data_IF_291384391593
#
_entry.id   IF_291384391593
#
_cell.length_a   1.000
_cell.length_b   1.000
_cell.length_c   1.000
_cell.angle_alpha   90.00
_cell.angle_beta   90.00
_cell.angle_gamma   90.00
#
_symmetry.space_group_name_H-M   'P 1'
#
loop_
_entity.id
_entity.type
_entity.pdbx_description
1 polymer ?
#
# COMPACT_ATOMS: atom_id res chain seq x y z
N UNK A 1 30.43 -16.69 -12.89
CA UNK A 1 29.75 -15.98 -11.68
C UNK A 1 28.00 -15.96 -11.87
N UNK A 2 27.64 -16.79 -10.67
CA UNK A 2 25.94 -16.91 -10.97
C UNK A 2 25.45 -15.68 -10.81
N UNK A 3 24.79 -14.83 -11.54
CA UNK A 3 23.75 -14.23 -10.94
C UNK A 3 22.91 -13.80 -9.58
N UNK A 4 22.75 -13.14 -8.73
CA UNK A 4 22.33 -13.24 -7.46
C UNK A 4 20.73 -13.57 -7.95
N UNK A 5 20.13 -15.15 -7.06
CA UNK A 5 18.74 -15.50 -7.36
C UNK A 5 17.71 -14.99 -6.74
N UNK A 6 18.22 -13.69 -6.04
CA UNK A 6 17.14 -12.97 -5.30
C UNK A 6 17.54 -11.28 -5.15
N UNK A 7 17.04 -10.48 -5.37
CA UNK A 7 17.17 -9.13 -5.20
C UNK A 7 16.76 -8.64 -3.84
N UNK A 8 17.52 -8.36 -3.32
CA UNK A 8 17.66 -8.11 -1.89
C UNK A 8 16.79 -6.74 -1.90
N UNK A 9 15.62 -7.37 -1.46
CA UNK A 9 14.32 -6.36 -1.45
C UNK A 9 14.51 -5.07 0.03
N UNK A 10 14.66 -3.95 -0.32
CA UNK A 10 15.05 -3.15 1.37
C UNK A 10 13.27 -3.53 1.44
N UNK A 11 13.74 -3.47 2.83
CA UNK A 11 12.34 -3.74 4.08
C UNK A 11 12.42 -2.63 4.48
N UNK A 12 11.05 -2.35 5.16
CA UNK A 12 10.89 -1.36 6.40
C UNK A 12 11.91 -1.26 7.18
N UNK A 13 12.38 -2.07 7.70
CA UNK A 13 13.23 -2.52 8.70
C UNK A 13 14.98 -1.88 8.31
N UNK A 14 14.99 -2.14 7.15
CA UNK A 14 16.28 -1.55 6.46
C UNK A 14 16.05 -0.22 6.32
N UNK A 15 14.96 0.78 5.93
CA UNK A 15 14.94 1.83 5.32
C UNK A 15 14.72 2.32 6.68
N UNK A 16 14.30 1.75 8.19
CA UNK A 16 14.36 2.61 8.79
C UNK A 16 15.75 2.81 9.90
N UNK A 17 16.76 1.50 9.68
CA UNK A 17 17.55 1.46 9.94
C UNK A 17 18.40 2.50 9.33
N UNK A 18 18.72 2.83 8.03
CA UNK A 18 19.32 3.63 6.98
C UNK A 18 18.73 4.99 7.36
N UNK A 19 17.91 5.61 7.89
CA UNK A 19 17.05 6.73 8.36
C UNK A 19 18.25 7.11 9.69
N UNK A 20 18.33 5.93 10.56
CA UNK A 20 18.68 5.90 11.74
C UNK A 20 20.39 6.40 11.57
N UNK A 21 20.89 5.63 10.63
CA UNK A 21 22.29 5.73 10.58
C UNK A 21 22.70 7.19 9.67
N UNK A 22 21.15 7.75 8.87
CA UNK A 22 21.93 9.07 8.83
C UNK A 22 21.83 10.25 9.38
N UNK A 23 20.80 10.38 10.89
CA UNK A 23 20.92 11.18 11.94
C UNK A 23 22.05 10.61 12.62
N UNK A 24 22.76 9.44 12.49
CA UNK A 24 23.65 8.88 13.39
C UNK A 24 22.95 8.36 15.12
N UNK A 25 22.25 7.19 14.47
CA UNK A 25 21.86 6.47 15.67
C UNK A 25 22.30 5.27 15.53
N UNK A 26 22.24 4.11 15.70
CA UNK A 26 22.58 2.78 16.05
C UNK A 26 21.40 1.75 15.21
N UNK A 27 21.37 1.53 14.91
CA UNK A 27 20.70 0.51 13.66
C UNK A 27 20.15 -0.43 14.80
N UNK A 28 18.79 -0.93 14.81
CA UNK A 28 17.81 -1.61 15.51
C UNK A 28 17.51 -3.05 14.48
N UNK A 29 17.28 -4.23 15.50
CA UNK A 29 17.44 -5.48 15.20
C UNK A 29 15.62 -6.12 14.26
N UNK A 30 14.95 -5.15 15.25
CA UNK A 30 13.60 -5.28 15.02
C UNK A 30 12.68 -4.28 15.22
N UNK A 31 11.99 -3.71 14.49
CA UNK A 31 10.83 -2.59 14.51
C UNK A 31 10.12 -2.64 15.69
N UNK A 32 10.14 -3.47 16.81
CA UNK A 32 9.31 -3.54 17.88
C UNK A 32 7.84 -4.37 17.62
N UNK A 33 7.36 -4.66 16.23
CA UNK A 33 6.56 -4.94 15.94
C UNK A 33 5.93 -6.38 17.19
N UNK A 34 4.85 -5.83 17.97
CA UNK A 34 4.47 -7.18 18.82
C UNK A 34 3.55 -7.36 18.10
N UNK A 35 3.34 -8.34 17.50
CA UNK A 35 2.23 -9.25 17.48
C UNK A 35 0.71 -9.15 18.15
N UNK A 36 0.00 -8.18 18.26
CA UNK A 36 -1.24 -7.96 19.50
C UNK A 36 -2.01 -9.76 18.55
N UNK A 37 -2.92 -10.21 19.98
CA UNK A 37 -3.71 -10.85 19.51
C UNK A 37 -5.21 -9.86 19.71
N UNK A 38 -5.85 -9.53 18.02
CA UNK A 38 -6.51 -8.48 17.80
C UNK A 38 -8.28 -9.53 18.30
N UNK A 39 -8.15 -10.68 17.95
CA UNK A 39 -9.19 -11.46 18.33
C UNK A 39 -9.19 -13.01 18.30
N UNK A 40 -9.38 -13.70 18.91
CA UNK A 40 -9.46 -14.96 19.38
C UNK A 40 -10.66 -15.90 19.46
N UNK A 41 -10.73 -17.23 18.38
CA UNK A 41 -11.86 -18.11 18.92
C UNK A 41 -11.04 -19.58 18.62
N UNK A 42 -11.78 -20.23 19.98
CA UNK A 42 -11.69 -21.31 20.25
C UNK A 42 -12.83 -22.32 20.06
N UNK A 43 -12.18 -23.33 19.78
CA UNK A 43 -12.99 -24.68 19.17
C UNK A 43 -12.23 -25.91 19.78
N UNK A 44 -13.59 -26.96 19.92
CA UNK A 44 -12.83 -28.33 20.56
C UNK A 44 -13.19 -29.44 19.10
N UNK A 45 -11.99 -30.29 18.86
CA UNK A 45 -12.37 -31.26 17.95
C UNK A 45 -12.75 -32.07 18.00
N UNK A 46 -13.71 -32.43 17.25
CA UNK A 46 -14.27 -33.98 17.52
C UNK A 46 -14.25 -35.36 16.47
N UNK A 47 -12.73 -35.00 15.82
CA UNK A 47 -12.06 -35.89 15.44
C UNK A 47 -12.80 -36.64 13.73
N UNK A 48 -13.82 -35.70 13.56
CA UNK A 48 -14.30 -35.61 12.04
C UNK A 48 -14.83 -34.38 11.54
N UNK A 49 -14.83 -33.27 12.24
CA UNK A 49 -14.98 -31.95 11.56
C UNK A 49 -13.76 -31.45 11.21
N UNK A 50 -13.85 -30.80 10.11
CA UNK A 50 -12.80 -30.30 9.22
C UNK A 50 -12.94 -28.19 9.07
N UNK A 51 -14.32 -28.13 9.28
CA UNK A 51 -14.14 -26.64 9.21
C UNK A 51 -14.74 -26.01 10.29
N UNK A 52 -14.38 -25.03 10.74
CA UNK A 52 -14.39 -24.55 11.67
C UNK A 52 -14.49 -22.71 11.42
N UNK A 53 -15.26 -21.66 12.53
CA UNK A 53 -15.62 -20.78 12.03
C UNK A 53 -14.45 -19.94 12.50
N UNK A 54 -14.29 -18.67 11.83
CA UNK A 54 -13.18 -17.72 12.51
C UNK A 54 -13.87 -16.99 13.51
N UNK A 55 -15.30 -16.47 13.37
CA UNK A 55 -15.60 -15.38 14.42
C UNK A 55 -15.27 -13.94 14.32
N UNK A 56 -14.68 -13.81 13.21
CA UNK A 56 -14.08 -12.46 13.24
C UNK A 56 -13.40 -11.88 11.70
N UNK A 57 -14.07 -11.19 11.24
CA UNK A 57 -13.35 -10.72 10.05
C UNK A 57 -11.98 -10.20 10.01
N UNK A 58 -11.18 -10.76 8.77
CA UNK A 58 -9.71 -10.68 8.42
C UNK A 58 -9.26 -9.81 7.29
N UNK A 59 -8.63 -9.23 7.19
CA UNK A 59 -7.92 -8.31 6.12
C UNK A 59 -7.05 -9.08 4.54
N UNK A 60 -5.85 -9.79 5.51
CA UNK A 60 -5.23 -10.90 4.74
C UNK A 60 -5.53 -11.82 5.18
N UNK A 61 -5.33 -13.40 5.05
CA UNK A 61 -4.90 -14.88 5.55
C UNK A 61 -3.57 -14.93 6.60
N UNK A 62 -3.00 -14.17 6.32
CA UNK A 62 -1.38 -14.02 7.04
C UNK A 62 -1.52 -13.16 8.19
N UNK A 63 -2.51 -12.56 8.63
CA UNK A 63 -3.16 -12.12 9.91
C UNK A 63 -3.36 -13.60 10.78
N UNK A 64 -3.80 -14.75 10.44
CA UNK A 64 -4.52 -15.83 11.02
C UNK A 64 -3.27 -16.69 11.46
N UNK A 65 -3.56 -16.80 12.62
CA UNK A 65 -2.77 -17.88 13.08
C UNK A 65 -3.14 -19.31 13.28
N UNK A 66 -3.30 -20.55 13.62
CA UNK A 66 -4.42 -21.86 14.00
C UNK A 66 -3.11 -22.57 14.80
N UNK A 67 -3.22 -22.85 16.05
CA UNK A 67 -3.10 -23.93 16.55
C UNK A 67 -4.01 -24.37 16.82
N UNK A 68 -3.19 -26.01 17.59
CA UNK A 68 -3.81 -27.53 18.00
C UNK A 68 -3.20 -27.78 18.71
N UNK A 69 -3.39 -28.40 19.82
CA UNK A 69 -2.92 -28.55 21.56
C UNK A 69 -2.01 -27.64 21.72
N UNK A 70 -1.98 -25.95 21.52
CA UNK A 70 -0.74 -25.45 21.32
C UNK A 70 0.41 -25.66 20.57
N UNK A 71 0.23 -26.05 18.85
CA UNK A 71 1.25 -26.06 18.21
C UNK A 71 0.62 -25.76 17.09
N UNK A 72 1.94 -24.83 16.61
CA UNK A 72 0.94 -24.00 14.88
C UNK A 72 1.00 -25.07 13.91
N UNK A 73 0.22 -25.13 13.08
CA UNK A 73 -0.19 -25.82 12.11
C UNK A 73 -0.53 -25.10 11.18
N UNK A 74 -0.02 -25.79 9.95
CA UNK A 74 0.10 -25.35 8.45
C UNK A 74 -1.03 -25.22 7.61
N UNK A 75 -1.37 -26.63 7.84
CA UNK A 75 -2.43 -27.89 6.90
C UNK A 75 -3.87 -27.31 6.98
N UNK A 76 -3.74 -25.65 6.53
CA UNK A 76 -5.59 -24.96 6.62
C UNK A 76 -5.92 -24.65 5.56
N UNK A 77 -6.90 -24.38 4.78
CA UNK A 77 -7.03 -23.34 4.15
C UNK A 77 -7.90 -22.56 4.47
N UNK A 78 -8.24 -20.84 4.56
CA UNK A 78 -8.92 -20.16 5.15
C UNK A 78 -9.91 -19.61 3.50
N UNK A 79 -11.24 -20.00 3.90
CA UNK A 79 -12.24 -19.84 2.98
C UNK A 79 -13.86 -19.87 3.21
N UNK A 80 -14.16 -18.87 3.11
CA UNK A 80 -15.48 -17.95 3.53
C UNK A 80 -15.92 -17.68 4.72
N UNK A 81 -14.54 -17.02 5.42
CA UNK A 81 -14.96 -17.28 6.87
C UNK A 81 -14.58 -18.32 7.72
N UNK A 82 -14.02 -18.84 7.47
CA UNK A 82 -13.88 -20.30 7.89
C UNK A 82 -12.33 -21.05 7.78
N UNK A 83 -12.01 -21.59 8.80
CA UNK A 83 -10.86 -22.52 8.67
C UNK A 83 -10.82 -23.74 8.29
N UNK A 84 -10.56 -24.76 7.12
CA UNK A 84 -10.97 -26.14 6.95
C UNK A 84 -9.65 -26.53 6.34
N UNK A 85 -9.35 -27.20 7.55
CA UNK A 85 -8.26 -28.54 7.76
C UNK A 85 -8.26 -29.57 6.58
N UNK A 86 -7.59 -29.97 6.11
CA UNK A 86 -6.86 -30.48 5.09
C UNK A 86 -7.50 -32.45 6.01
N UNK A 87 -6.73 -32.47 6.91
CA UNK A 87 -7.14 -33.54 7.69
C UNK A 87 -8.10 -33.21 9.61
N UNK A 88 -8.68 -33.52 9.73
CA UNK A 88 -10.20 -33.58 11.27
C UNK A 88 -8.80 -33.65 11.75
N UNK A 89 -9.34 -32.50 13.06
CA UNK A 89 -8.28 -32.20 14.42
C UNK A 89 -8.77 -33.79 15.04
N UNK A 90 -7.98 -33.64 16.33
CA UNK A 90 -8.29 -35.15 16.93
C UNK A 90 -9.19 -34.88 17.86
N UNK A 91 -10.30 -36.29 18.32
CA UNK A 91 -10.93 -35.68 19.45
C UNK A 91 -10.42 -35.04 20.72
N UNK A 92 -10.95 -33.95 20.92
CA UNK A 92 -10.89 -33.16 22.08
C UNK A 92 -9.51 -32.23 22.15
N UNK A 93 -9.07 -32.76 20.90
CA UNK A 93 -7.95 -31.51 20.39
C UNK A 93 -8.30 -29.83 20.74
N UNK A 94 -7.76 -28.96 21.50
CA UNK A 94 -8.15 -27.46 21.37
C UNK A 94 -7.63 -27.06 20.10
N UNK A 95 -8.66 -26.06 19.35
CA UNK A 95 -8.17 -25.65 18.22
C UNK A 95 -8.17 -24.20 18.67
N UNK A 96 -7.56 -23.28 18.61
CA UNK A 96 -7.12 -21.84 18.82
C UNK A 96 -6.94 -21.22 17.55
N UNK A 97 -7.65 -20.42 17.27
CA UNK A 97 -7.63 -19.44 15.95
C UNK A 97 -7.38 -18.06 16.52
N UNK A 98 -6.33 -17.65 16.20
CA UNK A 98 -5.58 -16.17 16.46
C UNK A 98 -5.74 -14.75 15.40
N UNK A 99 -6.32 -13.94 15.55
CA UNK A 99 -5.75 -12.96 14.42
C UNK A 99 -4.66 -11.89 15.07
N UNK A 100 -3.84 -12.04 14.34
CA UNK A 100 -2.48 -11.17 14.99
C UNK A 100 -2.25 -9.67 13.93
N UNK A 101 -2.31 -8.79 14.78
CA UNK A 101 -2.13 -6.87 14.02
C UNK A 101 -0.96 -7.02 14.74
N UNK A 102 -0.08 -6.49 13.53
CA UNK A 102 1.15 -6.08 13.73
C UNK A 102 0.70 -4.10 14.48
N UNK A 103 0.72 -4.33 16.08
CA UNK A 103 0.62 -2.92 16.78
C UNK A 103 2.38 -2.80 17.18
N UNK A 104 2.24 -1.36 16.10
CA UNK A 104 3.55 -1.04 17.01
C UNK A 104 3.94 -0.47 18.19
N UNK A 105 4.24 -1.41 18.90
CA UNK A 105 4.62 -0.62 20.64
C UNK A 105 5.78 0.45 20.85
N UNK A 106 4.98 1.54 20.68
CA UNK A 106 5.67 2.40 21.01
C UNK A 106 6.46 2.74 22.02
N UNK A 107 6.43 2.03 23.45
CA UNK A 107 6.87 1.81 24.41
C UNK A 107 8.56 0.86 24.52
N UNK A 108 8.78 0.18 23.34
CA UNK A 108 9.78 -0.03 22.97
C UNK A 108 10.77 0.70 22.87
N UNK A 109 10.93 1.53 21.84
CA UNK A 109 11.64 2.43 21.24
C UNK A 109 10.92 3.90 20.66
N UNK A 110 10.96 4.82 20.98
CA UNK A 110 10.42 6.04 21.04
C UNK A 110 10.75 6.47 19.79
N UNK A 111 11.71 6.52 19.70
CA UNK A 111 12.52 7.10 18.06
C UNK A 111 11.93 6.39 16.82
N UNK A 112 12.56 4.85 16.99
CA UNK A 112 12.00 3.73 15.93
C UNK A 112 10.39 4.33 15.44
N UNK A 113 9.79 4.17 16.52
CA UNK A 113 8.27 4.94 16.69
C UNK A 113 8.24 6.31 15.93
N UNK A 114 8.79 6.98 15.77
CA UNK A 114 8.66 8.31 15.72
C UNK A 114 9.24 8.20 13.92
N UNK A 115 10.25 7.75 13.34
CA UNK A 115 10.98 7.36 12.19
C UNK A 115 9.92 6.58 11.70
N UNK A 116 9.16 5.78 11.91
CA UNK A 116 8.22 5.05 11.50
C UNK A 116 6.78 5.61 10.65
N UNK A 117 6.92 6.06 11.60
CA UNK A 117 5.50 7.16 11.47
C UNK A 117 6.03 8.55 9.85
N UNK A 118 7.18 8.90 10.68
CA UNK A 118 8.08 9.80 9.21
C UNK A 118 7.84 8.68 8.06
N UNK A 119 8.15 7.76 7.79
CA UNK A 119 8.45 6.68 6.48
C UNK A 119 6.99 6.91 6.39
N UNK A 120 6.22 5.77 6.66
CA UNK A 120 4.90 6.03 6.43
C UNK A 120 3.95 7.33 5.78
N UNK A 121 4.22 8.92 6.53
CA UNK A 121 4.00 10.05 6.24
C UNK A 121 4.91 10.39 4.61
N UNK A 122 5.98 10.26 4.51
CA UNK A 122 6.76 10.30 3.39
C UNK A 122 6.11 9.56 2.30
N UNK A 123 5.93 8.02 2.73
CA UNK A 123 5.43 6.97 1.82
C UNK A 123 4.05 7.56 0.72
N UNK A 124 2.99 7.73 1.54
CA UNK A 124 2.14 8.26 1.51
C UNK A 124 2.13 9.38 0.60
N UNK A 125 2.92 10.48 0.40
CA UNK A 125 3.38 11.94 0.05
C UNK A 125 3.56 11.24 -1.32
N UNK A 126 4.75 10.44 -1.17
CA UNK A 126 5.45 10.32 -2.24
C UNK A 126 4.69 9.79 -3.73
N UNK A 127 3.95 8.74 -2.94
CA UNK A 127 2.64 8.31 -3.77
C UNK A 127 1.84 9.11 -4.17
N UNK A 128 1.28 9.87 -3.44
CA UNK A 128 0.13 10.52 -3.77
C UNK A 128 0.08 11.31 -5.19
N UNK A 129 1.93 11.89 -5.30
CA UNK A 129 2.09 12.60 -6.38
C UNK A 129 1.43 12.10 -7.92
N UNK A 130 1.65 10.59 -7.85
CA UNK A 130 0.99 10.01 -8.85
C UNK A 130 1.88 9.59 -9.80
N UNK A 131 2.58 8.64 -10.38
CA UNK A 131 3.40 7.49 -11.04
C UNK A 131 3.42 7.23 -11.50
N UNK A 132 3.83 6.39 -12.73
CA UNK A 132 3.58 5.41 -14.04
C UNK A 132 3.29 4.14 -13.18
N UNK A 133 3.95 3.61 -11.78
CA UNK A 133 4.41 2.73 -11.51
C UNK A 133 3.09 2.33 -10.20
N UNK A 134 2.34 3.57 -9.85
CA UNK A 134 1.13 3.43 -8.99
C UNK A 134 -0.08 4.25 -9.56
N UNK A 135 -0.29 4.23 -11.14
CA UNK A 135 -1.12 4.90 -11.91
C UNK A 135 -1.87 3.98 -12.48
N UNK A 136 -3.30 3.52 -12.40
CA UNK A 136 -3.95 2.86 -13.35
C UNK A 136 -4.98 3.59 -14.55
N UNK A 137 -5.07 3.48 -15.46
CA UNK A 137 -5.91 4.22 -16.60
C UNK A 137 -7.21 3.17 -16.55
N UNK A 138 -8.33 3.58 -16.79
CA UNK A 138 -9.55 2.86 -17.19
C UNK A 138 -9.87 1.96 -16.51
N UNK A 139 -9.74 2.05 -15.00
CA UNK A 139 -10.51 1.23 -14.09
C UNK A 139 -11.88 1.52 -14.21
N UNK A 140 -12.22 0.39 -14.08
CA UNK A 140 -14.12 0.45 -14.08
C UNK A 140 -14.33 -0.24 -12.97
N UNK A 141 -15.11 0.69 -12.07
CA UNK A 141 -16.03 0.26 -10.69
C UNK A 141 -17.80 0.27 -11.48
N UNK A 142 -17.83 -0.68 -10.93
CA UNK A 142 -19.32 -1.32 -10.91
C UNK A 142 -20.05 -0.95 -9.79
N UNK A 143 -21.39 -0.44 -9.63
CA UNK A 143 -22.13 0.09 -8.45
C UNK A 143 -22.66 -1.38 -7.61
N UNK A 144 -22.82 -1.42 -6.26
CA UNK A 144 -22.91 -2.35 -5.89
C UNK A 144 -24.30 -1.45 -5.00
N UNK A 145 -25.72 -1.98 -4.98
CA UNK A 145 -27.18 -1.34 -3.80
C UNK A 145 -26.67 0.31 -4.70
N UNK A 146 -26.82 0.47 -5.83
CA UNK A 146 -26.42 1.59 -6.37
C UNK A 146 -25.40 2.48 -5.91
N UNK A 147 -24.58 2.25 -5.11
CA UNK A 147 -23.18 2.95 -4.81
C UNK A 147 -21.89 2.36 -5.38
N UNK A 148 -20.92 2.92 -5.60
CA UNK A 148 -19.71 2.30 -6.12
C UNK A 148 -18.64 2.36 -4.87
N UNK A 149 -18.35 1.36 -4.56
CA UNK A 149 -17.60 1.09 -3.20
C UNK A 149 -16.17 1.55 -3.44
N UNK A 150 -15.44 2.28 -3.35
CA UNK A 150 -13.74 2.58 -3.06
C UNK A 150 -13.06 2.11 -2.89
N UNK A 151 -11.54 0.90 -3.00
CA UNK A 151 -11.03 0.60 -2.57
C UNK A 151 -9.89 1.53 -0.98
N UNK A 152 -9.75 0.95 -0.08
CA UNK A 152 -9.06 1.79 1.08
C UNK A 152 -7.80 2.63 0.71
N UNK A 153 -6.77 1.64 -0.36
CA UNK A 153 -5.81 2.18 -0.83
C UNK A 153 -5.83 3.06 -1.90
N UNK A 154 -6.91 3.45 -2.37
CA UNK A 154 -7.10 4.78 -3.62
C UNK A 154 -6.51 5.58 -3.05
N UNK A 155 -5.17 6.52 -3.05
CA UNK A 155 -5.09 7.85 -2.99
C UNK A 155 -5.94 8.84 -3.40
N UNK A 156 -5.94 8.76 -4.67
CA UNK A 156 -6.65 9.78 -6.08
C UNK A 156 -7.34 8.91 -7.04
N UNK A 157 -8.95 10.11 -7.46
CA UNK A 157 -9.09 9.01 -8.88
C UNK A 157 -9.73 10.20 -9.38
N UNK A 158 -9.81 10.05 -11.10
CA UNK A 158 -10.76 11.05 -11.74
C UNK A 158 -11.34 9.96 -12.74
N UNK A 159 -12.19 10.66 -13.52
CA UNK A 159 -13.06 10.28 -14.49
C UNK A 159 -12.15 10.27 -15.57
N UNK A 160 -11.87 9.04 -16.49
CA UNK A 160 -11.58 8.60 -17.32
C UNK A 160 -12.04 9.55 -18.39
N UNK A 161 -11.34 10.52 -19.21
CA UNK A 161 -12.24 11.09 -19.96
C UNK A 161 -12.18 10.77 -21.32
N UNK A 162 -12.91 9.79 -22.23
CA UNK A 162 -12.99 9.81 -23.29
C UNK A 162 -13.46 10.74 -24.26
N UNK A 163 -13.01 11.40 -24.61
CA UNK A 163 -13.10 12.67 -25.50
C UNK A 163 -14.32 13.09 -25.84
N UNK A 164 -15.39 13.45 -25.09
CA UNK A 164 -16.18 14.66 -25.25
C UNK A 164 -17.71 15.46 -24.61
N UNK A 165 -17.67 14.52 -23.02
CA UNK A 165 -18.41 15.42 -22.49
C UNK A 165 -18.61 15.01 -21.01
N UNK A 166 -17.83 16.36 -20.38
CA UNK A 166 -17.92 15.84 -18.39
C UNK A 166 -19.06 16.06 -18.01
N UNK A 167 -20.23 14.70 -18.19
CA UNK A 167 -21.60 14.49 -17.89
C UNK A 167 -21.31 13.97 -16.34
N UNK A 168 -20.04 13.85 -15.92
CA UNK A 168 -19.52 13.04 -14.58
C UNK A 168 -18.53 14.04 -13.91
N UNK A 169 -17.99 14.13 -12.71
CA UNK A 169 -17.17 14.72 -12.04
C UNK A 169 -17.24 13.70 -10.73
N UNK A 170 -15.98 12.64 -10.65
CA UNK A 170 -16.31 12.26 -9.25
C UNK A 170 -15.12 12.27 -7.92
N UNK A 171 -15.51 11.67 -6.91
CA UNK A 171 -14.38 12.07 -5.77
C UNK A 171 -14.79 11.17 -5.15
N UNK A 172 -14.18 10.37 -4.36
CA UNK A 172 -13.74 9.41 -3.15
C UNK A 172 -14.11 10.44 -1.71
N UNK A 173 -15.71 9.97 -1.37
CA UNK A 173 -16.38 10.28 -0.11
C UNK A 173 -16.19 9.20 0.81
N UNK A 174 -16.38 9.13 2.19
CA UNK A 174 -16.57 8.19 2.74
C UNK A 174 -16.59 6.85 2.41
N UNK A 175 -15.72 6.46 1.66
CA UNK A 175 -15.56 5.03 1.11
C UNK A 175 -16.15 4.96 -0.23
N UNK A 176 -16.79 5.78 -0.64
CA UNK A 176 -17.88 5.56 -1.92
C UNK A 176 -17.29 6.74 -2.92
N UNK A 177 -17.66 6.50 -4.04
CA UNK A 177 -17.83 7.14 -5.04
C UNK A 177 -18.96 8.51 -4.83
N UNK A 178 -18.42 9.71 -5.22
CA UNK A 178 -19.53 10.42 -5.49
C UNK A 178 -19.38 11.86 -6.04
N UNK A 179 -20.48 11.56 -6.71
CA UNK A 179 -20.77 12.96 -8.18
C UNK A 179 -20.89 14.12 -7.76
N UNK A 180 -19.82 14.98 -8.19
CA UNK A 180 -19.79 16.22 -7.56
C UNK A 180 -20.84 16.90 -8.74
N UNK A 181 -21.13 16.51 -9.88
CA UNK A 181 -21.99 17.66 -10.68
C UNK A 181 -23.49 17.17 -10.35
N UNK A 182 -23.83 16.09 -9.82
CA UNK A 182 -25.16 15.89 -9.88
C UNK A 182 -25.54 15.50 -8.04
N UNK A 183 -24.64 15.73 -7.06
CA UNK A 183 -24.67 16.18 -6.06
C UNK A 183 -25.06 15.04 -5.25
N UNK A 184 -24.22 13.66 -5.62
CA UNK A 184 -25.36 12.50 -5.57
C UNK A 184 -24.59 11.20 -5.45
N UNK A 185 -24.11 10.43 -4.60
CA UNK A 185 -23.60 8.72 -4.34
C UNK A 185 -24.20 8.18 -5.18
N UNK A 186 -25.99 7.88 -5.70
CA UNK A 186 -26.43 6.78 -6.79
C UNK A 186 -25.82 7.00 -8.12
N UNK A 187 -25.13 5.52 -8.28
CA UNK A 187 -24.56 5.84 -9.92
C UNK A 187 -25.91 4.07 -10.54
N UNK A 188 -25.93 4.34 -11.43
CA UNK A 188 -26.59 2.89 -12.25
C UNK A 188 -26.09 2.21 -12.91
N UNK A 189 -24.69 3.03 -13.69
CA UNK A 189 -23.79 2.74 -14.67
C UNK A 189 -22.80 2.36 -13.76
N UNK A 190 -21.57 1.69 -14.57
CA UNK A 190 -20.11 1.54 -13.94
C UNK A 190 -19.18 2.83 -14.48
N UNK A 191 -18.16 3.24 -13.88
CA UNK A 191 -17.36 4.83 -13.96
C UNK A 191 -16.28 4.53 -14.40
N UNK A 192 -15.56 4.19 -15.39
CA UNK A 192 -14.11 4.40 -15.95
C UNK A 192 -13.35 5.38 -15.41
N UNK A 193 -12.47 5.37 -14.70
CA UNK A 193 -11.67 5.96 -13.72
C UNK A 193 -10.12 5.79 -14.12
N UNK A 194 -9.40 6.99 -13.73
CA UNK A 194 -7.97 6.94 -13.37
C UNK A 194 -7.61 7.10 -12.19
N UNK A 195 -6.75 5.74 -11.92
CA UNK A 195 -6.70 6.17 -10.14
C UNK A 195 -5.39 5.71 -9.60
N UNK A 196 -4.81 6.35 -8.52
CA UNK A 196 -3.85 6.27 -8.12
C UNK A 196 -4.16 5.61 -7.16
N UNK A 197 -3.17 4.58 -6.64
CA UNK A 197 -3.03 3.64 -5.72
C UNK A 197 -1.91 3.98 -4.85
N UNK A 198 -1.79 3.40 -3.35
CA UNK A 198 -1.20 3.37 -2.35
C UNK A 198 -1.09 1.69 -2.44
N UNK A 199 0.63 1.90 -2.66
CA UNK A 199 1.29 0.31 -2.65
C UNK A 199 2.11 0.83 -1.45
N UNK A 200 2.02 -1.12 -0.69
CA UNK A 200 3.11 -1.02 0.36
C UNK A 200 4.65 -1.00 -0.35
N UNK A 201 5.56 -0.55 1.00
CA UNK A 201 6.95 0.30 0.82
C UNK A 201 7.22 -0.96 0.09
N UNK A 202 7.68 -2.33 0.53
CA UNK A 202 8.45 -3.58 -0.16
C UNK A 202 8.31 -3.68 -1.64
N UNK A 203 6.76 -3.16 -1.99
CA UNK A 203 6.38 -3.54 -3.68
C UNK A 203 6.61 -2.25 -4.51
N UNK A 204 7.13 -1.30 -3.80
CA UNK A 204 8.07 -0.06 -4.26
C UNK A 204 8.99 -0.55 -5.41
N UNK A 205 9.20 0.16 -6.77
CA UNK A 205 10.03 0.18 -7.29
C UNK A 205 11.70 0.93 -6.61
N UNK A 206 12.70 0.16 -6.77
CA UNK A 206 14.11 0.46 -5.92
C UNK A 206 14.31 2.24 -5.89
N UNK A 207 14.10 3.40 -7.09
CA UNK A 207 14.52 4.16 -7.14
C UNK A 207 13.79 5.09 -6.22
N UNK A 208 12.50 4.88 -5.91
CA UNK A 208 11.29 5.21 -5.15
C UNK A 208 11.20 5.13 -3.96
N UNK A 209 11.92 3.84 -3.47
CA UNK A 209 12.08 3.59 -1.94
C UNK A 209 13.45 4.58 -1.50
N UNK A 210 14.31 4.62 -2.27
CA UNK A 210 15.62 5.23 -1.46
C UNK A 210 15.39 6.62 -2.08
N UNK A 211 14.25 7.13 -2.42
CA UNK A 211 13.99 8.79 -2.34
C UNK A 211 13.10 8.83 -1.19
N UNK A 212 12.06 8.25 -1.20
CA UNK A 212 11.32 7.86 0.26
C UNK A 212 11.63 7.58 1.51
N UNK A 213 13.13 7.29 1.70
CA UNK A 213 13.77 7.45 2.72
C UNK A 213 15.01 8.10 3.18
N UNK A 214 15.35 9.13 1.60
CA UNK A 214 15.87 10.09 1.86
C UNK A 214 15.35 11.08 2.31
N UNK A 215 14.29 11.63 1.70
CA UNK A 215 13.04 12.17 2.33
C UNK A 215 12.68 12.14 3.76
N UNK A 216 12.33 11.02 4.13
CA UNK A 216 12.22 11.13 5.61
C UNK A 216 13.75 10.92 6.23
N UNK A 217 14.65 10.95 5.94
CA UNK A 217 16.06 11.37 6.54
C UNK A 217 16.08 12.52 6.74
N UNK A 218 15.62 13.40 6.14
CA UNK A 218 15.72 14.86 6.09
C UNK A 218 14.92 15.37 6.76
N UNK A 219 13.76 14.77 7.24
CA UNK A 219 12.42 15.24 7.66
C UNK A 219 13.32 14.93 9.89
N UNK A 220 13.19 13.42 9.67
CA UNK A 220 14.44 13.01 10.64
C UNK A 220 15.34 13.85 11.17
N UNK A 221 16.43 14.45 10.65
CA UNK A 221 17.18 14.92 10.65
C UNK A 221 17.39 16.79 11.39
N UNK A 222 15.67 17.29 10.95
CA UNK A 222 15.18 18.65 11.24
C UNK A 222 15.15 18.37 12.28
N UNK A 223 14.05 17.09 11.92
CA UNK A 223 13.13 17.42 13.97
C UNK A 223 13.88 16.78 15.05
N UNK A 224 14.78 16.31 14.78
CA UNK A 224 15.29 15.00 15.91
C UNK A 224 17.21 15.84 15.86
N UNK A 225 17.56 15.94 15.09
CA UNK A 225 19.47 16.84 15.49
C UNK A 225 19.28 18.28 15.50
N UNK A 226 18.60 18.61 14.69
CA UNK A 226 18.81 20.03 14.59
C UNK A 226 19.92 20.46 13.84
N UNK A 227 21.06 20.02 12.70
CA UNK A 227 21.80 20.28 12.87
C UNK A 227 21.76 20.75 11.15
N UNK A 228 22.32 21.99 10.71
CA UNK A 228 21.85 22.72 9.49
C UNK A 228 22.75 22.09 8.50
N UNK A 229 23.99 22.05 9.18
CA UNK A 229 25.08 21.34 8.15
C UNK A 229 24.82 20.00 7.66
N UNK A 230 23.83 19.00 8.70
CA UNK A 230 23.82 17.74 8.25
C UNK A 230 22.55 17.69 7.14
N UNK A 231 21.57 18.19 7.65
CA UNK A 231 20.08 19.02 6.51
C UNK A 231 20.79 19.11 5.48
N UNK A 232 21.38 20.20 5.01
CA UNK A 232 21.94 20.30 3.62
C UNK A 232 22.55 19.46 3.25
N UNK A 233 23.24 18.85 3.70
CA UNK A 233 23.97 17.58 2.82
C UNK A 233 22.35 16.40 2.53
N UNK A 234 21.60 16.30 3.63
CA UNK A 234 20.62 14.92 2.90
C UNK A 234 19.76 16.12 2.20
N UNK A 235 19.37 17.01 2.04
CA UNK A 235 18.89 17.80 0.81
C UNK A 235 18.93 17.86 -0.50
N UNK A 236 20.52 17.92 -0.37
CA UNK A 236 21.13 17.14 -1.89
C UNK A 236 21.56 15.94 -2.23
N UNK A 237 21.45 15.14 -1.24
CA UNK A 237 21.03 13.82 -1.47
C UNK A 237 19.48 13.23 -1.86
N UNK A 238 18.58 13.90 -1.08
CA UNK A 238 17.40 14.07 -1.65
C UNK A 238 17.18 14.43 -2.84
N UNK A 239 17.35 15.91 -3.27
CA UNK A 239 17.38 16.17 -4.71
C UNK A 239 17.88 15.16 -5.67
N UNK A 240 18.78 14.81 -5.53
CA UNK A 240 19.79 13.64 -6.15
C UNK A 240 19.02 12.26 -6.67
N UNK A 241 18.10 11.58 -5.05
CA UNK A 241 17.32 10.57 -5.84
C UNK A 241 15.91 11.06 -6.52
N UNK A 242 15.35 12.46 -6.49
CA UNK A 242 14.28 12.56 -7.11
C UNK A 242 14.33 12.60 -8.41
N UNK A 243 15.70 13.34 -8.68
CA UNK A 243 16.18 13.02 -10.07
C UNK A 243 16.00 11.89 -10.94
N UNK A 244 16.61 10.59 -10.20
CA UNK A 244 17.06 9.58 -10.36
C UNK A 244 15.25 9.12 -10.88
N UNK A 245 14.21 9.16 -9.77
CA UNK A 245 12.70 9.03 -9.79
C UNK A 245 12.28 9.72 -11.07
N UNK A 246 12.47 10.82 -11.48
CA UNK A 246 11.99 11.40 -12.92
C UNK A 246 12.44 11.03 -13.74
N UNK A 247 14.11 10.50 -13.54
CA UNK A 247 14.68 9.71 -14.92
C UNK A 247 13.67 8.59 -15.10
N UNK A 248 13.74 7.37 -14.26
CA UNK A 248 12.69 6.26 -13.84
C UNK A 248 11.42 6.66 -14.69
N UNK A 249 10.66 7.43 -14.34
CA UNK A 249 9.28 8.08 -14.64
C UNK A 249 9.28 8.24 -16.26
N UNK A 250 10.07 9.32 -16.98
CA UNK A 250 10.59 9.39 -18.09
C UNK A 250 10.77 8.28 -18.66
N UNK A 251 11.50 7.10 -18.40
CA UNK A 251 11.80 5.74 -19.14
C UNK A 251 10.65 4.68 -19.19
N UNK A 252 9.66 5.04 -18.31
CA UNK A 252 8.64 4.15 -17.70
C UNK A 252 7.23 4.21 -18.52
N UNK A 253 7.14 5.85 -18.39
CA UNK A 253 6.34 6.33 -18.99
C UNK A 253 5.77 6.81 -20.42
N UNK A 254 7.09 6.25 -21.14
CA UNK A 254 7.34 6.53 -22.87
C UNK A 254 6.43 7.73 -23.37
N UNK A 255 6.44 9.14 -22.32
CA UNK A 255 6.61 10.32 -22.41
C UNK A 255 6.20 10.40 -23.62
N UNK A 256 5.50 10.83 -24.97
CA UNK A 256 5.79 11.67 -25.80
C UNK A 256 5.21 13.19 -26.30
N UNK A 257 6.45 13.50 -26.55
CA UNK A 257 5.67 15.05 -26.90
C UNK A 257 4.98 15.71 -27.48
N UNK A 258 4.41 14.55 -29.00
CA UNK A 258 3.02 14.73 -29.49
C UNK A 258 1.92 14.33 -28.90
N UNK A 259 1.83 13.72 -27.91
CA UNK A 259 0.59 13.18 -27.19
C UNK A 259 -0.08 11.63 -27.73
N UNK A 260 0.94 10.68 -28.63
CA UNK A 260 0.48 10.03 -28.79
C UNK A 260 0.59 8.82 -27.78
N UNK A 261 -0.40 8.34 -27.07
CA UNK A 261 -0.48 7.67 -26.07
C UNK A 261 -0.36 5.93 -26.74
N UNK A 262 -0.12 5.02 -26.07
CA UNK A 262 -0.15 3.63 -26.90
C UNK A 262 -1.44 3.43 -27.18
N UNK A 263 -1.91 4.16 -27.74
CA UNK A 263 -3.61 3.56 -27.95
C UNK A 263 -3.07 3.95 -30.05
N UNK A 264 -3.43 3.21 -30.72
CA UNK A 264 -2.96 3.00 -31.78
C UNK A 264 -3.99 4.45 -32.74
N UNK A 265 -5.06 4.55 -32.54
CA UNK A 265 -5.85 5.60 -32.98
C UNK A 265 -5.39 6.70 -33.55
N UNK A 266 -4.65 7.00 -34.94
CA UNK A 266 -4.46 8.28 -35.09
C UNK A 266 -4.90 9.54 -34.65
N UNK A 267 -4.74 10.31 -33.39
CA UNK A 267 -5.30 10.96 -33.38
C UNK A 267 -4.43 12.29 -34.11
N UNK A 268 -4.88 12.99 -34.83
CA UNK A 268 -4.48 14.42 -35.72
C UNK A 268 -4.27 15.49 -34.71
N UNK A 269 -3.27 16.27 -34.69
CA UNK A 269 -3.22 17.13 -33.84
C UNK A 269 -3.59 18.22 -33.96
N UNK A 270 -4.66 18.52 -32.67
CA UNK A 270 -5.83 19.29 -32.50
C UNK A 270 -5.87 20.46 -31.38
N UNK A 271 -4.82 21.60 -32.17
CA UNK A 271 -4.57 22.46 -30.95
C UNK A 271 -5.37 22.98 -29.72
N UNK A 272 -6.11 22.77 -30.13
CA UNK A 272 -7.73 23.23 -29.22
C UNK A 272 -7.97 22.41 -28.23
N UNK A 273 -7.78 20.64 -27.93
CA UNK A 273 -7.36 20.45 -27.42
C UNK A 273 -6.24 20.58 -25.85
N UNK A 274 -5.57 21.32 -26.28
CA UNK A 274 -4.58 21.61 -25.09
C UNK A 274 -5.78 22.56 -24.45
N UNK A 275 -6.34 23.21 -24.81
CA UNK A 275 -6.92 24.37 -24.05
C UNK A 275 -8.25 24.06 -23.35
N UNK A 276 -8.59 22.71 -23.30
CA UNK A 276 -9.12 22.04 -22.94
C UNK A 276 -9.24 21.28 -21.54
N UNK A 277 -10.04 21.67 -20.88
CA UNK A 277 -9.93 21.51 -19.06
C UNK A 277 -11.01 21.17 -18.69
#
# INVERSE_FOLDING_TARGET
MSAPTTIDLDTELSAVNSILGSIGQSPVTTLGSNLEIEAETEHTGDGSTQTFSLGFSYDTSSQISVTVNSVTVTDYVISSGNVVFTTAPINQATIRITKRVETYNTLANPEVAFIMQLLRETNIEVQSEGWVFNTEEHVEFSPTNNKIPIPANVLRLDVHDDFHVRTTNVVKRGGFLYDRMRHSDQFTDAVSCDVVYLWVFEDLPQPFKRYIVQKASVRAATQLVSNPTLVQLLQQQEAYTRAICMEYECNQGDHNYMGLGDDTSYQTYLPYLGLRR
#
